data_IF_441247917215
#
_entry.id   IF_441247917215
#
_cell.length_a   1.000
_cell.length_b   1.000
_cell.length_c   1.000
_cell.angle_alpha   90.00
_cell.angle_beta   90.00
_cell.angle_gamma   90.00
#
_symmetry.space_group_name_H-M   'P 1'
#
loop_
_entity.id
_entity.type
_entity.pdbx_description
1 polymer ?
#
# COMPACT_ATOMS: atom_id res chain seq x y z
N UNK A 1 40.45 96.50 -63.00
CA UNK A 1 40.22 95.98 -61.64
C UNK A 1 39.07 96.10 -61.51
N UNK A 2 38.33 94.66 -61.34
CA UNK A 2 36.85 94.69 -61.76
C UNK A 2 36.47 93.31 -61.58
N UNK A 3 37.52 91.67 -61.47
CA UNK A 3 36.57 90.42 -61.44
C UNK A 3 36.63 90.16 -60.11
N UNK A 4 37.27 90.34 -59.16
CA UNK A 4 37.36 90.05 -57.86
C UNK A 4 36.16 89.65 -57.05
N UNK A 5 35.29 91.26 -56.97
CA UNK A 5 34.44 91.68 -56.21
C UNK A 5 33.45 90.27 -55.99
N UNK A 6 32.70 89.75 -56.85
CA UNK A 6 31.91 88.77 -56.33
C UNK A 6 31.68 87.62 -56.01
N UNK A 7 33.44 87.45 -56.13
CA UNK A 7 33.92 85.69 -55.60
C UNK A 7 34.12 86.39 -53.99
N UNK A 8 34.80 87.14 -53.66
CA UNK A 8 34.64 88.08 -52.29
C UNK A 8 33.70 87.79 -51.14
N UNK A 9 32.43 88.04 -51.96
CA UNK A 9 30.87 87.99 -51.20
C UNK A 9 30.60 86.61 -51.35
N UNK A 10 30.73 86.26 -52.23
CA UNK A 10 30.71 84.31 -51.96
C UNK A 10 31.43 83.75 -51.08
N UNK A 11 32.77 84.17 -50.77
CA UNK A 11 33.28 83.56 -49.78
C UNK A 11 33.08 83.91 -47.99
N UNK A 12 32.28 85.13 -48.46
CA UNK A 12 31.70 85.92 -46.86
C UNK A 12 30.62 85.00 -46.75
N UNK A 13 29.79 84.86 -47.51
CA UNK A 13 28.30 84.40 -46.99
C UNK A 13 28.57 82.83 -46.58
N UNK A 14 29.90 82.48 -47.17
CA UNK A 14 30.04 80.75 -47.06
C UNK A 14 31.01 79.98 -45.63
N UNK A 15 31.71 81.50 -45.43
CA UNK A 15 32.42 81.68 -44.16
C UNK A 15 31.47 81.82 -43.04
N UNK A 16 30.24 82.60 -43.43
CA UNK A 16 29.46 82.71 -42.22
C UNK A 16 28.54 81.98 -41.92
N UNK A 17 28.13 80.86 -43.11
CA UNK A 17 27.67 79.54 -43.44
C UNK A 17 28.49 78.14 -42.43
N UNK A 18 29.71 78.28 -42.69
CA UNK A 18 30.54 77.37 -42.22
C UNK A 18 30.45 78.41 -40.19
N UNK A 19 30.85 79.44 -39.66
CA UNK A 19 30.79 79.91 -38.31
C UNK A 19 29.12 79.63 -37.65
N UNK A 20 27.76 79.03 -38.70
CA UNK A 20 26.60 78.90 -38.18
C UNK A 20 26.71 77.54 -37.44
N UNK A 21 27.17 76.57 -38.96
CA UNK A 21 27.64 75.41 -38.80
C UNK A 21 28.45 75.00 -36.98
N UNK A 22 29.16 75.46 -37.37
CA UNK A 22 30.42 75.65 -36.10
C UNK A 22 29.82 75.74 -35.01
N UNK A 23 28.75 76.43 -34.99
CA UNK A 23 27.75 77.34 -33.29
C UNK A 23 27.20 76.32 -33.07
N UNK A 24 26.41 75.08 -34.61
CA UNK A 24 25.61 74.05 -34.47
C UNK A 24 26.21 73.05 -33.13
N UNK A 25 27.01 72.97 -34.04
CA UNK A 25 27.71 71.71 -33.28
C UNK A 25 28.26 71.99 -32.10
N UNK A 26 29.20 73.22 -31.51
CA UNK A 26 29.37 73.61 -30.69
C UNK A 26 28.01 73.49 -29.24
N UNK A 27 26.81 73.83 -29.45
CA UNK A 27 25.61 73.41 -28.92
C UNK A 27 25.29 71.81 -28.81
N UNK A 28 25.38 71.02 -30.05
CA UNK A 28 25.03 69.26 -30.22
C UNK A 28 26.64 69.05 -28.84
N UNK A 29 27.62 69.35 -28.85
CA UNK A 29 28.35 68.90 -28.06
C UNK A 29 28.37 69.08 -26.77
N UNK A 30 27.63 70.23 -26.38
CA UNK A 30 27.45 71.10 -25.67
C UNK A 30 25.83 70.00 -24.44
N UNK A 31 25.25 69.51 -25.20
CA UNK A 31 24.25 68.64 -25.25
C UNK A 31 24.84 67.09 -24.40
N UNK A 32 25.38 66.93 -25.57
CA UNK A 32 26.44 65.44 -25.52
C UNK A 32 27.08 65.63 -23.89
N UNK A 33 27.74 66.54 -23.39
CA UNK A 33 28.32 66.33 -22.52
C UNK A 33 27.59 66.36 -21.21
N UNK A 34 26.31 67.18 -21.37
CA UNK A 34 25.30 67.21 -20.37
C UNK A 34 25.07 65.72 -20.30
N UNK A 35 24.54 65.18 -21.29
CA UNK A 35 23.90 63.84 -21.72
C UNK A 35 25.18 62.80 -20.39
N UNK A 36 26.06 62.73 -21.10
CA UNK A 36 27.26 61.87 -20.52
C UNK A 36 27.54 61.91 -18.72
N UNK A 37 27.01 63.21 -18.45
CA UNK A 37 27.53 63.88 -16.67
C UNK A 37 26.34 62.99 -16.49
N UNK A 38 25.04 63.35 -17.31
CA UNK A 38 23.98 62.56 -16.48
C UNK A 38 24.13 60.99 -16.32
N UNK A 39 24.37 60.35 -17.40
CA UNK A 39 25.02 58.74 -17.23
C UNK A 39 26.19 58.34 -16.68
N UNK A 40 27.01 59.16 -15.98
CA UNK A 40 28.12 59.32 -15.32
C UNK A 40 27.51 58.86 -13.93
N UNK A 41 26.49 59.84 -13.50
CA UNK A 41 25.45 59.84 -12.07
C UNK A 41 24.83 58.90 -12.00
N UNK A 42 24.37 58.48 -12.67
CA UNK A 42 23.09 57.51 -12.72
C UNK A 42 24.10 55.97 -12.48
N UNK A 43 25.13 55.68 -13.38
CA UNK A 43 25.91 54.52 -13.20
C UNK A 43 26.80 54.48 -11.58
N UNK A 44 26.98 55.63 -11.04
CA UNK A 44 27.70 55.62 -10.14
C UNK A 44 26.06 55.43 -8.60
N UNK A 45 25.13 55.86 -9.05
CA UNK A 45 24.63 55.31 -8.20
C UNK A 45 24.02 53.37 -8.86
N UNK A 46 24.09 53.47 -9.75
CA UNK A 46 23.95 51.69 -9.40
C UNK A 46 25.09 51.34 -9.00
N UNK A 47 26.28 51.57 -9.15
CA UNK A 47 26.89 50.84 -8.28
C UNK A 47 27.30 50.75 -6.61
N UNK A 48 26.40 51.69 -6.06
CA UNK A 48 26.28 52.13 -5.01
C UNK A 48 24.63 51.00 -4.39
N UNK A 49 24.19 50.67 -5.38
CA UNK A 49 23.16 50.26 -5.00
C UNK A 49 23.34 48.85 -5.33
N UNK A 50 24.13 48.36 -6.12
CA UNK A 50 24.90 46.80 -6.04
C UNK A 50 25.76 46.64 -4.74
N UNK A 51 26.62 47.57 -4.21
CA UNK A 51 27.21 47.17 -3.27
C UNK A 51 26.25 47.04 -1.97
N UNK A 52 25.05 47.77 -2.09
CA UNK A 52 24.50 47.46 -1.13
C UNK A 52 24.08 46.15 -0.56
N UNK A 53 23.01 45.44 -2.01
CA UNK A 53 22.81 44.37 -2.35
C UNK A 53 23.87 43.56 -1.88
N UNK A 54 24.44 43.57 -2.63
CA UNK A 54 26.45 42.66 -1.86
C UNK A 54 26.42 42.21 -1.08
N UNK A 55 26.03 43.75 0.19
CA UNK A 55 26.43 43.64 1.69
C UNK A 55 25.32 42.21 2.01
N UNK A 56 23.79 43.09 2.05
CA UNK A 56 22.75 42.69 2.35
C UNK A 56 22.80 41.08 1.82
N UNK A 57 23.02 40.67 0.72
CA UNK A 57 23.16 39.16 0.60
C UNK A 57 24.57 38.49 1.26
N UNK A 58 25.68 39.51 2.03
CA UNK A 58 26.53 38.41 2.71
C UNK A 58 26.05 38.25 4.39
N UNK A 59 25.72 39.71 4.71
CA UNK A 59 24.26 39.26 5.80
C UNK A 59 23.59 38.29 5.94
N UNK A 60 22.59 37.83 4.73
CA UNK A 60 21.64 36.59 4.78
C UNK A 60 23.06 35.80 4.93
N UNK A 61 24.16 35.53 3.81
CA UNK A 61 24.63 34.02 4.05
C UNK A 61 24.87 34.07 5.39
N UNK A 62 25.16 34.86 6.16
CA UNK A 62 26.38 34.53 7.70
C UNK A 62 24.97 34.11 8.21
N UNK A 63 23.37 34.74 8.26
CA UNK A 63 22.41 34.12 9.33
C UNK A 63 21.74 32.71 9.05
N UNK A 64 22.15 32.83 7.69
CA UNK A 64 21.79 31.02 7.14
C UNK A 64 22.79 30.13 7.75
N UNK A 65 23.79 30.63 7.57
CA UNK A 65 24.96 29.51 8.31
C UNK A 65 24.71 29.39 9.92
N UNK A 66 24.17 30.41 10.19
CA UNK A 66 24.05 30.13 11.91
C UNK A 66 22.61 29.55 11.80
N UNK A 67 21.78 30.12 11.24
CA UNK A 67 20.59 29.11 11.27
C UNK A 67 20.68 27.41 11.03
N UNK A 68 21.82 26.98 9.94
CA UNK A 68 21.88 25.61 9.63
C UNK A 68 22.99 25.00 10.82
N UNK A 69 23.59 25.97 11.52
CA UNK A 69 24.57 25.63 12.82
C UNK A 69 23.75 24.76 14.22
N UNK A 70 21.91 25.68 14.43
CA UNK A 70 21.25 25.49 15.86
C UNK A 70 20.31 24.28 14.88
N UNK A 71 20.40 23.82 13.72
CA UNK A 71 19.49 23.31 13.39
C UNK A 71 20.06 21.70 13.63
N UNK A 72 21.97 21.86 13.04
CA UNK A 72 22.81 20.70 13.61
C UNK A 72 22.57 20.58 15.04
N UNK A 73 23.27 21.72 15.55
CA UNK A 73 22.81 21.21 16.93
C UNK A 73 21.39 20.66 17.48
N UNK A 74 19.89 21.15 17.02
CA UNK A 74 19.26 20.58 17.33
C UNK A 74 18.88 19.25 17.19
N UNK A 75 19.42 18.79 16.00
CA UNK A 75 19.11 17.17 15.09
C UNK A 75 19.75 16.49 15.80
N UNK A 76 21.18 16.72 16.36
CA UNK A 76 22.09 16.07 17.49
C UNK A 76 21.73 15.97 18.58
N UNK A 77 21.20 17.00 19.71
CA UNK A 77 21.04 16.90 20.98
C UNK A 77 19.26 16.34 20.85
N UNK A 78 18.78 16.51 20.11
CA UNK A 78 17.24 16.43 20.24
C UNK A 78 17.10 14.80 19.96
N UNK A 79 17.59 14.38 18.95
CA UNK A 79 18.17 12.34 18.49
C UNK A 79 18.31 11.98 19.77
N UNK A 80 19.22 12.78 20.78
CA UNK A 80 19.81 12.03 21.54
C UNK A 80 19.32 11.91 22.85
N UNK A 81 18.60 12.74 22.87
CA UNK A 81 17.76 12.80 24.19
C UNK A 81 16.18 11.85 24.04
N UNK A 82 15.55 11.70 22.46
CA UNK A 82 14.62 10.77 22.30
C UNK A 82 15.60 9.14 22.30
N UNK A 83 16.73 9.17 22.26
CA UNK A 83 17.18 7.73 22.21
C UNK A 83 17.37 7.20 23.64
N UNK A 84 17.99 8.43 24.75
CA UNK A 84 18.13 8.49 25.75
C UNK A 84 17.15 7.80 26.72
N UNK A 85 15.79 8.68 26.06
CA UNK A 85 14.30 8.42 27.40
C UNK A 85 14.02 7.36 26.63
N UNK A 86 14.12 6.82 25.20
CA UNK A 86 13.46 5.30 24.78
C UNK A 86 14.51 4.30 25.79
N UNK A 87 15.54 4.41 25.38
CA UNK A 87 16.17 3.58 26.34
C UNK A 87 16.10 3.15 27.87
N UNK A 88 15.76 4.57 28.51
CA UNK A 88 15.16 4.36 29.78
C UNK A 88 13.65 3.92 29.95
N UNK A 89 13.37 4.16 29.38
CA UNK A 89 11.88 3.49 29.39
C UNK A 89 12.15 1.69 28.84
N UNK A 90 12.72 1.46 27.93
CA UNK A 90 12.77 0.13 27.81
C UNK A 90 13.49 -0.20 29.31
N UNK A 91 14.36 0.22 29.91
CA UNK A 91 15.42 -0.47 31.17
C UNK A 91 14.15 -0.81 32.46
N UNK A 92 13.38 0.68 32.46
CA UNK A 92 12.24 0.69 33.62
C UNK A 92 11.40 -0.24 32.97
N UNK A 93 10.79 -0.47 31.92
CA UNK A 93 10.35 -1.73 31.73
C UNK A 93 10.74 -3.26 31.62
N UNK A 94 12.02 -3.36 31.45
CA UNK A 94 12.38 -4.74 31.49
C UNK A 94 12.54 -5.00 33.13
N UNK A 95 12.86 -3.70 33.99
CA UNK A 95 12.67 -3.99 35.92
C UNK A 95 11.24 -4.45 35.96
N UNK A 96 10.05 -3.64 35.75
CA UNK A 96 9.24 -4.04 35.81
C UNK A 96 8.12 -5.67 36.15
N UNK A 97 8.79 -5.85 34.42
CA UNK A 97 8.91 -7.03 34.12
C UNK A 97 9.27 -8.22 34.99
N UNK A 98 10.82 -8.10 35.32
CA UNK A 98 11.04 -9.23 36.29
C UNK A 98 10.57 -8.96 37.60
N UNK A 99 10.28 -7.55 38.01
CA UNK A 99 9.21 -7.73 39.48
C UNK A 99 8.49 -7.99 39.41
N UNK A 100 7.53 -7.71 38.79
CA UNK A 100 5.89 -8.57 38.16
C UNK A 100 5.72 -9.84 37.77
N UNK A 101 6.41 -10.84 36.89
CA UNK A 101 6.54 -11.90 36.74
C UNK A 101 8.29 -12.30 36.36
N UNK A 102 8.61 -12.90 37.65
CA UNK A 102 10.01 -13.12 37.45
C UNK A 102 9.99 -14.84 35.97
N UNK A 103 10.62 -14.47 35.39
CA UNK A 103 11.29 -15.40 34.18
C UNK A 103 10.73 -16.59 34.26
N UNK A 104 11.44 -17.17 35.80
CA UNK A 104 11.08 -18.84 36.20
C UNK A 104 9.39 -19.21 36.54
N UNK A 105 8.31 -18.33 36.91
CA UNK A 105 7.11 -18.47 37.07
C UNK A 105 6.55 -18.02 35.64
N UNK A 106 7.18 -17.22 34.54
CA UNK A 106 6.50 -17.21 33.43
C UNK A 106 6.82 -18.76 32.35
N UNK A 107 8.03 -19.10 32.65
CA UNK A 107 8.25 -20.32 32.01
C UNK A 107 7.43 -21.32 32.64
N UNK A 108 7.35 -21.99 34.07
CA UNK A 108 6.44 -23.12 34.82
C UNK A 108 5.63 -22.96 34.21
N UNK A 109 4.75 -21.47 33.72
CA UNK A 109 3.26 -22.01 33.59
C UNK A 109 3.32 -22.11 31.97
N UNK A 110 4.19 -21.49 31.26
CA UNK A 110 4.45 -22.15 29.42
C UNK A 110 4.41 -23.86 29.32
N UNK A 111 5.29 -24.17 30.92
CA UNK A 111 5.86 -25.49 30.69
C UNK A 111 4.38 -26.75 31.44
N UNK A 112 3.78 -26.06 31.76
CA UNK A 112 2.38 -26.10 32.37
C UNK A 112 1.50 -26.14 31.56
N UNK A 113 1.10 -25.22 30.57
CA UNK A 113 0.20 -25.18 29.32
C UNK A 113 0.65 -26.14 28.28
N UNK A 114 2.04 -26.43 28.31
CA UNK A 114 2.83 -27.29 27.38
C UNK A 114 2.24 -28.39 27.52
N UNK A 115 2.53 -29.44 28.47
CA UNK A 115 1.83 -30.25 29.63
C UNK A 115 0.59 -30.86 29.41
N UNK A 116 -0.60 -29.26 29.33
CA UNK A 116 -1.43 -29.72 29.15
C UNK A 116 -2.02 -29.96 27.65
N UNK A 117 -1.65 -28.87 26.87
CA UNK A 117 -1.69 -29.18 25.24
C UNK A 117 -1.36 -30.68 24.51
N UNK A 118 -0.53 -31.09 25.52
CA UNK A 118 0.02 -32.42 24.71
C UNK A 118 -1.09 -33.60 25.36
N UNK A 119 -1.02 -33.60 26.67
CA UNK A 119 -2.50 -34.52 27.06
C UNK A 119 -3.36 -34.44 26.49
N UNK A 120 -4.15 -33.15 26.14
CA UNK A 120 -5.22 -32.97 25.45
C UNK A 120 -5.54 -33.93 23.91
N UNK A 121 -4.36 -33.53 23.49
CA UNK A 121 -3.87 -34.03 21.86
C UNK A 121 -3.99 -35.88 22.04
N UNK A 122 -3.32 -36.10 23.25
CA UNK A 122 -3.48 -37.32 23.68
C UNK A 122 -4.44 -38.21 23.59
N UNK A 123 -5.32 -37.73 24.35
CA UNK A 123 -7.25 -38.02 24.99
C UNK A 123 -7.67 -37.80 23.59
N UNK A 124 -7.38 -36.84 22.75
CA UNK A 124 -8.27 -36.43 21.41
C UNK A 124 -7.98 -37.80 20.09
N UNK A 125 -6.90 -38.57 20.27
CA UNK A 125 -6.31 -39.02 19.24
C UNK A 125 -6.70 -40.69 20.23
N UNK A 126 -7.08 -40.57 21.17
CA UNK A 126 -7.74 -42.21 21.82
C UNK A 126 -9.04 -41.88 21.60
N UNK A 127 -10.20 -40.99 21.98
CA UNK A 127 -11.51 -40.84 21.17
C UNK A 127 -11.48 -40.85 19.81
N UNK A 128 -10.34 -40.73 18.70
CA UNK A 128 -10.43 -40.50 17.42
C UNK A 128 -10.54 -42.33 17.04
N UNK A 129 -9.44 -42.38 17.30
CA UNK A 129 -9.15 -44.22 17.85
C UNK A 129 -10.35 -45.32 17.75
N UNK A 130 -11.43 -44.82 19.13
CA UNK A 130 -12.23 -45.02 19.71
C UNK A 130 -13.55 -45.50 18.26
N UNK A 131 -13.95 -44.23 17.79
CA UNK A 131 -14.17 -44.01 17.23
C UNK A 131 -14.36 -44.71 15.82
N UNK A 132 -13.23 -44.75 15.71
CA UNK A 132 -12.69 -45.82 14.01
C UNK A 132 -12.90 -46.87 14.48
N UNK A 133 -12.92 -47.45 15.45
CA UNK A 133 -13.08 -48.68 16.20
C UNK A 133 -14.42 -49.41 15.95
N UNK A 134 -15.51 -47.75 16.90
CA UNK A 134 -16.90 -48.35 16.46
C UNK A 134 -17.86 -48.27 15.12
N UNK A 135 -16.84 -47.17 14.37
CA UNK A 135 -17.36 -47.03 12.79
C UNK A 135 -16.94 -48.49 12.10
N UNK A 136 -16.05 -49.25 12.12
CA UNK A 136 -15.48 -50.53 12.22
C UNK A 136 -16.77 -51.47 12.42
N UNK A 137 -17.14 -51.56 13.71
CA UNK A 137 -17.92 -53.16 14.39
C UNK A 137 -19.53 -52.50 13.55
N UNK A 138 -19.36 -51.46 13.69
CA UNK A 138 -20.95 -50.79 13.25
C UNK A 138 -20.91 -51.22 11.48
N UNK A 139 -20.49 -51.21 10.87
CA UNK A 139 -19.93 -51.56 9.41
C UNK A 139 -19.75 -52.70 9.24
N UNK A 140 -19.30 -53.13 10.08
CA UNK A 140 -19.41 -54.95 9.90
C UNK A 140 -20.78 -55.59 10.56
N UNK A 141 -21.20 -54.97 11.49
CA UNK A 141 -22.03 -55.25 12.09
C UNK A 141 -23.57 -55.08 11.54
N UNK A 142 -23.77 -54.27 10.16
CA UNK A 142 -24.57 -53.63 9.34
C UNK A 142 -24.06 -54.92 8.36
N UNK A 143 -23.11 -55.42 7.89
CA UNK A 143 -22.84 -56.11 6.75
C UNK A 143 -23.53 -57.51 7.14
N UNK A 144 -23.07 -58.04 8.42
CA UNK A 144 -23.46 -59.06 8.98
C UNK A 144 -25.08 -58.77 9.01
N UNK A 145 -26.00 -58.07 9.44
CA UNK A 145 -27.28 -57.91 9.21
C UNK A 145 -27.68 -57.53 8.18
N UNK A 146 -27.04 -57.11 6.89
CA UNK A 146 -27.65 -57.21 6.03
C UNK A 146 -27.58 -58.56 5.09
N UNK A 147 -27.75 -59.74 5.76
CA UNK A 147 -27.80 -61.40 5.61
C UNK A 147 -28.25 -61.41 3.68
N UNK A 148 -27.75 -61.62 2.91
CA UNK A 148 -27.71 -61.83 1.21
C UNK A 148 -29.18 -62.36 1.70
N UNK A 149 -29.37 -63.35 2.26
CA UNK A 149 -30.57 -63.79 2.84
C UNK A 149 -32.22 -63.36 2.46
N UNK A 150 -31.92 -62.18 3.46
CA UNK A 150 -33.05 -61.49 3.93
C UNK A 150 -33.06 -60.67 2.50
N UNK A 151 -32.35 -60.14 1.88
CA UNK A 151 -32.07 -59.23 0.84
C UNK A 151 -32.98 -60.17 -0.78
N UNK A 152 -32.46 -61.66 -0.76
CA UNK A 152 -33.24 -62.72 -1.41
C UNK A 152 -34.05 -63.09 -1.46
N UNK A 153 -34.84 -63.23 0.04
CA UNK A 153 -35.78 -63.37 0.37
C UNK A 153 -37.25 -62.23 -0.03
N UNK A 154 -36.86 -61.31 0.58
CA UNK A 154 -37.29 -59.86 0.23
C UNK A 154 -37.75 -59.99 -1.41
N UNK A 155 -36.71 -60.30 -2.01
CA UNK A 155 -36.64 -60.08 -3.68
C UNK A 155 -37.44 -61.28 -4.19
N UNK A 156 -37.47 -62.50 -3.80
CA UNK A 156 -38.39 -63.85 -4.07
C UNK A 156 -40.09 -63.50 -3.60
N UNK A 157 -40.04 -63.02 -2.11
CA UNK A 157 -41.68 -62.39 -1.90
C UNK A 157 -42.07 -61.06 -2.94
N UNK A 158 -41.11 -60.42 -3.33
CA UNK A 158 -42.07 -59.46 -4.01
C UNK A 158 -42.10 -59.68 -5.90
N UNK A 159 -41.09 -60.96 -6.28
CA UNK A 159 -41.46 -61.27 -7.82
C UNK A 159 -42.57 -62.25 -7.29
N UNK A 160 -42.90 -63.27 -6.62
CA UNK A 160 -44.03 -63.86 -6.22
C UNK A 160 -45.40 -62.90 -6.47
N UNK A 161 -45.27 -61.88 -5.70
CA UNK A 161 -46.14 -60.81 -5.23
C UNK A 161 -46.90 -60.34 -6.73
N UNK A 162 -45.55 -59.56 -7.72
CA UNK A 162 -45.81 -59.33 -8.71
C UNK A 162 -46.67 -60.09 -9.92
N UNK A 163 -46.30 -61.79 -9.36
CA UNK A 163 -46.48 -62.57 -10.69
C UNK A 163 -47.88 -62.70 -10.36
N UNK A 164 -48.32 -62.84 -9.55
CA UNK A 164 -49.77 -62.94 -8.84
C UNK A 164 -50.65 -61.79 -8.94
N UNK A 165 -49.88 -60.98 -9.02
CA UNK A 165 -51.12 -59.49 -9.53
C UNK A 165 -51.09 -59.58 -10.96
N UNK A 166 -50.06 -60.06 -11.62
CA UNK A 166 -50.46 -60.02 -13.20
C UNK A 166 -50.84 -60.80 -13.62
N UNK A 167 -51.22 -62.46 -12.81
CA UNK A 167 -51.94 -63.22 -13.07
C UNK A 167 -53.44 -62.92 -12.97
N UNK A 168 -53.67 -62.02 -11.98
CA UNK A 168 -54.99 -61.54 -11.52
C UNK A 168 -55.37 -60.34 -12.56
N UNK A 169 -54.38 -59.39 -13.17
CA UNK A 169 -54.48 -58.75 -14.40
C UNK A 169 -55.09 -59.24 -15.52
N UNK A 170 -54.32 -60.38 -15.81
CA UNK A 170 -54.73 -61.42 -17.21
C UNK A 170 -56.04 -61.82 -17.09
N UNK A 171 -56.58 -62.55 -15.49
CA UNK A 171 -57.63 -63.01 -15.48
C UNK A 171 -58.85 -61.98 -15.20
N UNK A 172 -59.01 -60.50 -14.89
CA UNK A 172 -59.40 -59.76 -14.81
C UNK A 172 -59.89 -59.18 -16.27
N UNK A 173 -58.59 -59.49 -17.14
CA UNK A 173 -58.84 -58.83 -18.64
C UNK A 173 -59.17 -60.01 -19.21
N UNK A 174 -58.90 -61.21 -18.85
CA UNK A 174 -60.24 -61.99 -19.55
C UNK A 174 -61.22 -62.88 -19.03
N UNK A 175 -61.45 -62.21 -18.30
CA UNK A 175 -63.15 -61.99 -17.66
C UNK A 175 -63.78 -60.67 -18.06
N UNK A 176 -62.99 -59.51 -18.28
CA UNK A 176 -63.63 -58.66 -18.94
C UNK A 176 -63.47 -58.67 -20.56
N UNK A 177 -62.68 -59.91 -20.97
CA UNK A 177 -63.21 -60.13 -22.77
C UNK A 177 -64.26 -60.73 -22.87
N UNK A 178 -64.54 -61.76 -21.83
CA UNK A 178 -65.62 -62.81 -21.97
C UNK A 178 -67.19 -61.84 -21.16
N UNK A 179 -66.81 -61.15 -20.93
CA UNK A 179 -68.25 -59.98 -20.27
C UNK A 179 -68.80 -58.92 -21.50
N UNK A 180 -67.84 -58.59 -22.20
CA UNK A 180 -67.72 -57.80 -23.35
C UNK A 180 -67.67 -58.18 -24.68
N UNK A 181 -68.24 -59.47 -25.52
CA UNK A 181 -68.64 -59.39 -26.60
C UNK A 181 -70.51 -59.37 -26.27
N UNK A 182 -71.79 -58.46 -26.32
CA UNK A 182 -71.32 -57.55 -27.63
C UNK A 182 -72.13 -56.07 -26.79
N UNK A 183 -71.03 -55.17 -26.98
CA UNK A 183 -72.20 -53.86 -27.41
C UNK A 183 -70.88 -52.50 -27.25
N UNK A 184 -71.08 -52.51 -28.65
CA UNK A 184 -69.89 -51.28 -29.78
C UNK A 184 -70.85 -50.08 -29.64
N UNK A 185 -70.32 -49.24 -29.80
CA UNK A 185 -69.41 -47.98 -29.51
C UNK A 185 -70.28 -46.59 -29.07
N UNK A 186 -69.62 -45.92 -28.24
CA UNK A 186 -70.16 -44.56 -28.41
C UNK A 186 -69.06 -42.91 -27.71
N UNK A 187 -68.21 -42.73 -28.59
CA UNK A 187 -67.47 -41.09 -28.61
C UNK A 187 -66.36 -41.48 -27.52
N UNK A 188 -65.53 -41.24 -28.09
CA UNK A 188 -64.77 -40.49 -29.04
C UNK A 188 -63.88 -39.01 -27.60
N UNK A 189 -63.08 -39.54 -27.23
CA UNK A 189 -62.47 -38.02 -27.80
C UNK A 189 -60.68 -38.31 -27.96
N UNK A 190 -60.08 -38.37 -29.62
CA UNK A 190 -58.88 -38.66 -29.77
C UNK A 190 -58.26 -36.97 -28.75
N UNK A 191 -56.55 -37.37 -28.03
CA UNK A 191 -55.66 -36.50 -28.30
C UNK A 191 -54.44 -37.91 -28.32
N UNK A 192 -54.18 -38.46 -29.22
CA UNK A 192 -52.44 -38.02 -29.62
C UNK A 192 -52.23 -35.90 -29.53
N UNK A 193 -50.76 -36.03 -29.58
CA UNK A 193 -50.28 -35.15 -29.31
C UNK A 193 -50.54 -34.32 -27.83
N UNK A 194 -49.26 -34.06 -26.76
CA UNK A 194 -48.36 -33.18 -27.11
C UNK A 194 -47.62 -33.51 -25.83
N UNK A 195 -46.22 -33.76 -25.50
CA UNK A 195 -45.83 -32.48 -25.41
C UNK A 195 -45.34 -32.14 -23.74
N UNK A 196 -44.37 -32.65 -23.53
CA UNK A 196 -43.25 -31.51 -22.59
C UNK A 196 -44.49 -30.47 -21.85
N UNK A 197 -44.31 -31.09 -20.49
CA UNK A 197 -44.48 -30.53 -19.49
C UNK A 197 -43.79 -31.40 -19.01
N UNK A 198 -42.00 -31.09 -18.83
CA UNK A 198 -41.42 -30.06 -18.23
C UNK A 198 -42.17 -28.83 -17.28
N UNK A 199 -42.42 -29.16 -16.40
CA UNK A 199 -42.78 -28.27 -15.14
C UNK A 199 -41.35 -28.39 -14.60
N UNK A 200 -40.31 -28.17 -15.53
CA UNK A 200 -38.93 -27.78 -14.78
C UNK A 200 -39.62 -26.11 -13.91
N UNK A 201 -40.21 -26.17 -12.99
CA UNK A 201 -40.24 -25.26 -12.23
C UNK A 201 -39.50 -25.29 -11.64
N UNK A 202 -38.19 -24.60 -11.87
CA UNK A 202 -37.17 -24.03 -11.46
C UNK A 202 -36.85 -23.57 -9.84
N UNK A 203 -36.69 -24.45 -9.08
CA UNK A 203 -37.01 -24.21 -7.83
C UNK A 203 -35.25 -23.65 -7.89
N UNK A 204 -35.38 -22.39 -8.26
CA UNK A 204 -33.85 -21.94 -7.95
C UNK A 204 -34.23 -20.96 -7.18
N UNK A 205 -33.59 -20.99 -6.24
CA UNK A 205 -33.42 -20.00 -5.26
C UNK A 205 -33.99 -18.58 -6.03
N UNK A 206 -34.43 -17.67 -5.66
CA UNK A 206 -34.62 -16.23 -6.60
C UNK A 206 -33.41 -15.30 -5.69
N UNK A 207 -32.72 -15.42 -5.72
CA UNK A 207 -31.38 -14.78 -4.60
C UNK A 207 -30.51 -15.22 -5.38
N UNK A 208 -29.86 -16.52 -5.67
CA UNK A 208 -28.32 -16.76 -6.24
C UNK A 208 -28.64 -18.14 -7.54
N UNK A 209 -29.66 -18.36 -8.09
CA UNK A 209 -29.91 -19.04 -8.41
C UNK A 209 -29.89 -20.80 -8.99
N UNK A 210 -29.20 -21.28 -7.76
CA UNK A 210 -28.89 -22.29 -7.52
C UNK A 210 -29.95 -23.48 -7.61
N UNK A 211 -29.36 -24.82 -8.39
CA UNK A 211 -30.55 -25.95 -8.30
C UNK A 211 -29.96 -26.88 -7.72
N UNK A 212 -31.01 -27.11 -6.28
CA UNK A 212 -30.39 -28.55 -5.65
C UNK A 212 -30.82 -29.49 -6.00
N UNK A 213 -30.59 -30.46 -6.09
CA UNK A 213 -31.49 -31.62 -6.14
C UNK A 213 -30.84 -32.07 -5.17
N UNK A 214 -31.55 -32.73 -4.27
CA UNK A 214 -31.11 -33.83 -2.88
C UNK A 214 -31.31 -35.04 -3.49
N UNK A 215 -30.35 -35.45 -3.98
CA UNK A 215 -30.12 -37.18 -4.50
C UNK A 215 -28.54 -37.58 -4.00
N UNK A 216 -28.53 -38.46 -3.04
CA UNK A 216 -27.45 -38.78 -2.47
C UNK A 216 -26.56 -39.95 -3.03
N UNK A 217 -25.13 -39.92 -2.62
CA UNK A 217 -24.24 -41.00 -2.59
C UNK A 217 -23.60 -40.98 -4.26
N UNK A 218 -22.34 -40.74 -4.21
CA UNK A 218 -20.95 -41.83 -4.65
C UNK A 218 -19.86 -40.84 -4.25
N UNK A 219 -18.88 -41.39 -3.63
CA UNK A 219 -17.62 -40.49 -3.70
C UNK A 219 -16.99 -40.56 -4.79
N UNK A 220 -16.21 -39.56 -5.44
CA UNK A 220 -14.77 -39.48 -6.24
C UNK A 220 -14.26 -38.66 -5.38
N UNK A 221 -12.98 -38.66 -5.02
CA UNK A 221 -12.28 -37.53 -4.17
C UNK A 221 -11.56 -37.29 -5.75
N UNK A 222 -11.89 -35.29 -5.15
CA UNK A 222 -10.50 -34.92 -6.07
C UNK A 222 -9.42 -34.78 -5.08
N UNK A 223 -8.14 -34.93 -5.85
CA UNK A 223 -7.31 -34.94 -4.94
C UNK A 223 -6.82 -33.33 -5.15
N UNK A 224 -5.84 -32.66 -4.08
CA UNK A 224 -5.94 -31.28 -3.63
C UNK A 224 -4.94 -31.07 -5.14
N UNK A 225 -5.24 -29.84 -5.93
CA UNK A 225 -4.31 -29.14 -6.83
C UNK A 225 -3.42 -28.13 -6.02
N UNK A 226 -2.62 -28.87 -6.63
CA UNK A 226 -0.57 -27.72 -6.20
C UNK A 226 -1.09 -26.55 -6.61
N UNK A 227 -0.80 -25.70 -5.57
CA UNK A 227 -0.26 -24.29 -6.15
C UNK A 227 0.66 -24.44 -6.30
N UNK A 228 0.81 -24.06 -7.36
CA UNK A 228 2.39 -23.70 -8.05
C UNK A 228 1.92 -21.71 -8.57
N UNK A 229 2.99 -20.99 -7.96
CA UNK A 229 2.55 -19.74 -8.56
C UNK A 229 3.42 -19.36 -9.97
N UNK A 230 2.87 -19.23 -10.60
CA UNK A 230 3.47 -18.48 -12.03
C UNK A 230 4.66 -17.70 -11.64
N UNK A 231 5.35 -17.83 -11.77
CA UNK A 231 6.54 -16.74 -11.96
C UNK A 231 6.83 -15.54 -12.79
N UNK A 232 6.50 -14.63 -12.49
CA UNK A 232 7.13 -13.43 -13.47
C UNK A 232 8.33 -13.12 -13.24
N UNK A 233 9.25 -13.32 -14.55
CA UNK A 233 10.85 -12.68 -14.15
C UNK A 233 11.00 -11.47 -14.11
N UNK A 234 11.32 -11.24 -12.88
CA UNK A 234 12.24 -9.53 -12.99
C UNK A 234 13.63 -10.16 -12.53
N UNK A 235 14.56 -9.67 -13.40
CA UNK A 235 15.90 -10.10 -12.96
C UNK A 235 16.25 -8.80 -12.29
N UNK A 236 16.98 -8.88 -11.30
CA UNK A 236 17.73 -8.08 -10.19
C UNK A 236 19.22 -8.92 -9.83
N UNK A 237 20.31 -8.47 -10.32
CA UNK A 237 21.52 -8.96 -10.05
C UNK A 237 22.45 -8.21 -8.51
N UNK A 238 23.05 -8.93 -8.23
CA UNK A 238 23.52 -8.09 -6.93
C UNK A 238 23.41 -8.68 -5.27
N UNK A 239 24.18 -9.81 -5.51
CA UNK A 239 24.61 -10.34 -4.26
C UNK A 239 25.72 -9.47 -3.41
N UNK A 240 25.63 -9.28 -2.36
CA UNK A 240 27.03 -8.84 -1.39
C UNK A 240 26.65 -9.84 0.31
N UNK A 241 28.03 -10.49 -0.06
CA UNK A 241 28.03 -10.98 1.41
C UNK A 241 28.21 -9.88 2.57
N UNK A 242 28.58 -9.79 3.57
CA UNK A 242 28.81 -9.12 4.69
C UNK A 242 28.42 -10.03 5.96
N UNK A 243 29.38 -10.51 6.41
CA UNK A 243 29.01 -11.26 7.84
C UNK A 243 28.91 -9.77 9.02
N UNK A 244 27.80 -10.39 10.03
CA UNK A 244 27.69 -9.73 11.33
C UNK A 244 28.54 -10.16 12.09
N UNK A 245 29.96 -8.96 12.60
CA UNK A 245 30.31 -8.80 13.68
C UNK A 245 29.92 -7.60 14.58
N UNK A 246 29.12 -7.79 15.56
CA UNK A 246 28.78 -6.83 15.99
C UNK A 246 30.17 -5.38 16.43
N UNK A 247 29.85 -4.13 16.36
CA UNK A 247 30.59 -3.12 17.04
C UNK A 247 30.55 -3.02 18.23
N UNK A 248 31.53 -3.13 19.25
CA UNK A 248 31.70 -2.78 20.71
C UNK A 248 31.41 -1.23 20.85
N UNK A 249 30.30 -1.08 21.02
CA UNK A 249 30.05 0.77 21.44
C UNK A 249 30.59 0.92 22.64
N UNK A 250 31.66 1.18 22.70
CA UNK A 250 32.57 1.97 24.02
C UNK A 250 32.09 3.38 24.18
N UNK A 251 30.94 3.68 25.28
CA UNK A 251 30.59 4.54 25.85
C UNK A 251 32.00 5.67 26.24
N UNK A 252 32.31 6.35 25.08
CA UNK A 252 33.33 7.70 25.55
C UNK A 252 32.43 8.68 26.55
N UNK A 253 32.48 8.66 27.69
CA UNK A 253 32.12 9.42 29.14
C UNK A 253 32.98 10.50 28.71
N UNK A 254 32.93 11.22 27.91
CA UNK A 254 33.80 13.11 28.23
C UNK A 254 33.55 13.98 29.04
N UNK A 255 34.11 14.38 29.94
CA UNK A 255 34.30 15.04 30.97
C UNK A 255 34.37 16.57 30.40
N UNK A 256 32.79 17.07 31.01
CA UNK A 256 32.46 18.90 30.59
C UNK A 256 33.32 19.51 31.26
N UNK A 257 34.52 20.14 30.83
CA UNK A 257 35.33 21.04 31.28
C UNK A 257 34.48 22.41 31.07
N UNK A 258 34.22 22.83 32.33
CA UNK A 258 33.32 24.51 32.08
C UNK A 258 34.43 25.29 31.42
N UNK A 259 34.15 25.62 30.68
CA UNK A 259 34.65 26.83 29.96
C UNK A 259 34.32 28.31 30.12
N UNK A 260 34.97 28.93 31.16
CA UNK A 260 34.47 30.33 31.96
C UNK A 260 34.95 31.65 30.45
N UNK A 261 33.96 31.67 30.04
CA UNK A 261 33.75 33.27 29.46
C UNK A 261 34.66 34.22 30.26
N UNK A 262 35.33 35.02 29.42
CA UNK A 262 35.98 36.59 30.08
C UNK A 262 34.64 37.28 30.04
N UNK A 263 33.98 38.35 30.59
CA UNK A 263 33.66 39.48 31.02
C UNK A 263 34.02 40.44 29.65
N UNK A 264 33.31 40.81 29.04
CA UNK A 264 33.31 41.80 27.94
C UNK A 264 33.80 43.62 28.55
N UNK A 265 34.99 43.77 28.66
CA UNK A 265 35.95 45.31 28.61
C UNK A 265 35.54 46.23 28.31
N UNK A 266 34.44 47.25 28.63
CA UNK A 266 34.24 48.51 29.15
C UNK A 266 34.44 49.77 27.80
N UNK A 267 33.27 50.60 27.65
CA UNK A 267 33.69 51.55 27.64
C UNK A 267 34.72 52.54 27.09
N UNK A 268 34.37 53.19 25.58
CA UNK A 268 35.28 54.30 25.08
C UNK A 268 34.14 55.32 24.34
N UNK A 269 33.60 56.23 25.46
CA UNK A 269 32.83 57.09 24.37
C UNK A 269 34.10 58.05 23.80
N UNK A 270 33.96 58.86 23.06
CA UNK A 270 34.63 60.38 22.65
C UNK A 270 33.34 61.47 22.68
N UNK A 271 34.03 61.86 23.69
CA UNK A 271 33.36 63.35 23.84
C UNK A 271 33.11 64.41 22.92
N UNK A 272 32.49 65.06 22.61
CA UNK A 272 32.09 66.48 21.70
C UNK A 272 33.75 67.37 21.82
N UNK A 273 33.74 67.84 20.24
CA UNK A 273 34.32 69.30 20.41
C UNK A 273 34.18 69.81 19.31
N UNK A 274 33.03 71.00 19.53
CA UNK A 274 32.69 71.63 18.83
C UNK A 274 33.79 72.63 18.14
N UNK A 275 34.72 73.17 17.50
CA UNK A 275 35.12 74.46 17.17
C UNK A 275 35.02 74.63 15.64
N UNK A 276 34.61 76.18 15.51
CA UNK A 276 34.24 77.54 15.01
C UNK A 276 34.00 76.80 13.24
#
# INVERSE_FOLDING_TARGET
MGIHEPMLTKLETDAHRVSMLISEYEVSFSKLDKHLKGHDAKLREFDWACQRMDKERDVLRADLRSQTEQLNYLSTVKADKVDVQTELGRRALETDLQQRVPYDVFNEMARDLTRTVTKLREELHEVDANLQTVQYELVKGLGAKATVQDLSELRKRLAGALSRWQKLEKEQKSTLLLATGDSSPAAAVTVDGTGVAVITGANKCLTCGVRTTLEGNRCTVPQPSTFVPTQHKVRNAGGFHTKTGAPEKVFRTGSLGAVRKPRPADEKRPEHCWKR
#
